data_IF_002977955422
#
_entry.id   IF_002977955422
#
_cell.length_a   1.000
_cell.length_b   1.000
_cell.length_c   1.000
_cell.angle_alpha   90.00
_cell.angle_beta   90.00
_cell.angle_gamma   90.00
#
_symmetry.space_group_name_H-M   'P 1'
#
loop_
_entity.id
_entity.type
_entity.pdbx_description
1 polymer ?
#
# COMPACT_ATOMS: atom_id res chain seq x y z
N UNK A 1 -7.75 5.78 7.05
CA UNK A 1 -7.90 6.27 6.04
C UNK A 1 -9.33 6.28 5.23
N UNK A 2 -10.15 7.27 4.61
CA UNK A 2 -11.50 6.82 4.55
C UNK A 2 -12.20 6.83 2.95
N UNK A 3 -11.13 7.77 2.26
CA UNK A 3 -11.45 8.26 1.15
C UNK A 3 -10.24 7.27 0.12
N UNK A 4 -10.47 7.58 -1.22
CA UNK A 4 -9.35 7.92 -2.46
C UNK A 4 -8.31 8.67 -2.23
N UNK A 5 -8.40 10.04 -2.05
CA UNK A 5 -7.70 10.88 -1.95
C UNK A 5 -6.87 10.56 -0.34
N UNK A 6 -7.95 10.29 -0.15
CA UNK A 6 -7.06 10.04 1.80
C UNK A 6 -6.01 9.04 1.56
N UNK A 7 -5.93 8.10 0.43
CA UNK A 7 -4.46 7.48 0.41
C UNK A 7 -3.54 7.99 -0.17
N UNK A 8 -4.36 8.52 -1.34
CA UNK A 8 -3.02 9.40 -2.54
C UNK A 8 -2.26 10.45 -1.29
N UNK A 9 -2.93 10.97 -0.30
CA UNK A 9 -2.04 12.25 0.67
C UNK A 9 -1.33 11.28 1.84
N UNK A 10 -2.21 10.28 1.86
CA UNK A 10 -0.87 9.39 2.99
C UNK A 10 0.46 8.66 2.30
N UNK A 11 0.14 8.80 0.69
CA UNK A 11 1.29 7.85 0.19
C UNK A 11 2.42 9.32 -0.16
N UNK A 12 1.56 10.06 -0.54
CA UNK A 12 2.75 11.17 -0.96
C UNK A 12 3.07 12.18 0.03
N UNK A 13 2.69 11.97 1.26
CA UNK A 13 3.18 12.74 2.07
C UNK A 13 4.26 11.94 2.64
N UNK A 14 3.75 10.52 3.45
CA UNK A 14 4.33 9.31 3.97
C UNK A 14 5.08 8.48 3.79
N UNK A 15 4.49 7.46 3.66
CA UNK A 15 4.48 6.23 2.92
C UNK A 15 5.23 6.20 1.47
N UNK A 16 5.21 7.21 0.95
CA UNK A 16 6.55 7.24 -0.46
C UNK A 16 7.88 7.85 0.18
N UNK A 17 8.01 8.26 1.31
CA UNK A 17 9.44 8.81 2.09
C UNK A 17 10.39 7.68 2.81
N UNK A 18 9.50 6.58 3.35
CA UNK A 18 9.63 5.65 4.20
C UNK A 18 10.71 4.87 3.63
N UNK A 19 11.62 5.24 3.92
CA UNK A 19 13.35 4.41 3.66
C UNK A 19 13.64 3.09 4.44
N UNK A 20 12.82 2.66 4.60
CA UNK A 20 12.47 1.14 5.71
C UNK A 20 12.17 0.30 5.19
N UNK A 21 12.88 -1.28 4.82
CA UNK A 21 11.96 -2.06 4.27
C UNK A 21 11.15 -3.00 5.81
N UNK A 22 9.94 -3.32 4.94
CA UNK A 22 9.04 -4.39 6.31
C UNK A 22 8.24 -5.12 5.07
N UNK A 23 7.25 -5.84 6.63
CA UNK A 23 5.97 -6.18 5.92
C UNK A 23 5.32 -5.19 6.07
N UNK A 24 4.05 -5.26 5.12
CA UNK A 24 3.10 -4.47 4.86
C UNK A 24 1.56 -5.08 5.05
N UNK A 25 0.48 -4.75 6.07
CA UNK A 25 -0.56 -5.41 6.18
C UNK A 25 -1.98 -4.45 6.27
N UNK A 26 -2.47 -4.84 4.86
CA UNK A 26 -3.30 -3.20 4.47
C UNK A 26 -5.16 -4.02 4.90
N UNK A 27 -6.03 -3.81 5.12
CA UNK A 27 -7.01 -3.72 5.06
C UNK A 27 -7.63 -2.59 3.85
N UNK A 28 -8.42 -3.55 2.97
CA UNK A 28 -8.94 -3.07 1.42
C UNK A 28 -10.05 -2.91 1.39
N UNK A 29 -11.43 -1.75 1.07
CA UNK A 29 -12.44 -1.57 0.32
C UNK A 29 -12.64 -1.73 -1.02
N UNK A 30 -13.73 -2.35 -1.32
CA UNK A 30 -13.52 -2.54 -3.41
C UNK A 30 -13.07 -3.58 -3.81
N UNK A 31 -12.34 -4.70 -3.13
CA UNK A 31 -12.35 -6.01 -3.49
C UNK A 31 -13.43 -7.16 -3.45
N UNK A 32 -13.38 -7.46 -4.28
CA UNK A 32 -14.97 -8.60 -4.40
C UNK A 32 -14.54 -10.01 -3.89
N UNK A 33 -13.38 -10.13 -3.54
CA UNK A 33 -12.28 -11.74 -3.22
C UNK A 33 -11.60 -11.47 -2.07
N UNK A 34 -11.40 -10.54 -1.36
CA UNK A 34 -10.90 -9.95 0.30
C UNK A 34 -11.06 -8.96 0.44
N UNK A 35 -11.03 -9.32 1.97
CA UNK A 35 -10.78 -7.83 2.72
C UNK A 35 -9.78 -6.93 2.85
N UNK A 36 -8.60 -7.35 2.20
CA UNK A 36 -7.37 -6.81 2.56
C UNK A 36 -6.20 -7.71 2.02
N UNK A 37 -4.90 -7.56 2.07
CA UNK A 37 -3.99 -7.51 1.63
C UNK A 37 -2.36 -7.78 2.46
N UNK A 38 -1.35 -8.99 2.31
CA UNK A 38 -0.45 -8.39 2.82
C UNK A 38 1.06 -8.64 2.11
N UNK A 39 1.84 -7.87 1.56
CA UNK A 39 3.11 -8.01 0.91
C UNK A 39 4.31 -7.62 1.79
N UNK A 40 5.29 -7.11 0.83
CA UNK A 40 6.45 -6.48 1.39
C UNK A 40 6.80 -5.14 0.58
N UNK A 41 7.29 -4.01 1.81
CA UNK A 41 7.55 -3.09 0.97
C UNK A 41 9.42 -2.88 0.70
N UNK A 42 10.05 -2.98 -0.28
CA UNK A 42 11.14 -2.11 -0.50
C UNK A 42 11.41 -0.43 0.06
N UNK A 43 11.39 -0.38 1.32
CA UNK A 43 12.05 1.50 1.33
C UNK A 43 13.07 1.74 0.70
N UNK A 44 14.18 1.21 -0.14
CA UNK A 44 14.79 1.44 -1.37
C UNK A 44 14.66 2.15 -2.68
N UNK A 45 13.63 0.99 -2.99
CA UNK A 45 12.81 1.27 -4.15
C UNK A 45 11.79 1.93 -4.29
N UNK A 46 11.07 2.08 -2.89
CA UNK A 46 9.75 2.58 -2.81
C UNK A 46 8.80 1.98 -3.41
N UNK A 47 8.69 0.94 -3.49
CA UNK A 47 7.51 -0.55 -3.90
C UNK A 47 7.32 -1.34 -2.94
N UNK A 48 6.00 -1.59 -3.15
CA UNK A 48 5.47 -3.25 -2.65
C UNK A 48 6.58 -4.40 -3.52
N UNK A 49 7.03 -5.03 -3.10
CA UNK A 49 7.62 -6.38 -3.72
C UNK A 49 6.75 -7.15 -4.40
N UNK A 50 5.75 -7.46 -4.45
CA UNK A 50 4.71 -7.93 -5.34
C UNK A 50 3.73 -7.18 -6.58
N UNK A 51 4.22 -5.81 -6.75
CA UNK A 51 4.29 -5.07 -7.60
C UNK A 51 4.36 -5.56 -8.85
N UNK A 52 3.54 -5.59 -9.53
CA UNK A 52 3.19 -6.37 -11.05
C UNK A 52 2.36 -4.76 -11.87
N UNK A 53 3.38 -4.32 -11.98
CA UNK A 53 3.23 -2.86 -13.46
C UNK A 53 2.05 -3.32 -14.01
N UNK A 54 1.90 -4.70 -14.39
CA UNK A 54 0.95 -4.63 -15.72
C UNK A 54 -0.86 -5.29 -15.02
N UNK A 55 -0.94 -5.45 -13.75
CA UNK A 55 -1.81 -5.90 -13.23
C UNK A 55 -1.97 -5.00 -12.10
N UNK A 56 -1.18 -4.19 -11.52
CA UNK A 56 -1.12 -3.80 -10.30
C UNK A 56 -0.50 -2.15 -10.25
N UNK A 57 -1.34 -0.94 -10.24
CA UNK A 57 -0.81 0.09 -9.63
C UNK A 57 -0.69 0.18 -8.51
N UNK A 58 0.58 0.60 -7.02
CA UNK A 58 0.23 0.83 -6.18
C UNK A 58 -0.52 0.47 -5.25
N UNK A 59 -1.00 -0.70 -4.40
CA UNK A 59 -2.44 -0.48 -3.79
C UNK A 59 -2.69 0.79 -2.95
N UNK A 60 -2.15 1.79 -2.38
CA UNK A 60 -2.90 2.74 -2.05
C UNK A 60 -2.92 3.87 -3.18
N UNK A 61 -2.41 3.72 -4.45
CA UNK A 61 -2.94 4.97 -5.92
C UNK A 61 -3.67 3.76 -6.74
N UNK A 62 -3.75 2.53 -6.76
CA UNK A 62 -4.88 1.80 -7.56
C UNK A 62 -6.19 2.30 -7.62
N UNK A 63 -6.71 2.46 -9.16
CA UNK A 63 -8.21 2.37 -9.19
C UNK A 63 -8.47 2.93 -8.25
N UNK A 64 -10.28 2.54 -7.93
CA UNK A 64 -11.05 2.81 -6.75
C UNK A 64 -11.17 1.78 -5.90
N UNK A 65 -10.32 1.26 -5.45
CA UNK A 65 -10.01 0.85 -3.98
C UNK A 65 -9.76 1.64 -3.11
N UNK A 66 -9.69 1.58 -1.64
CA UNK A 66 -9.71 2.19 -0.68
C UNK A 66 -8.91 1.07 0.21
N UNK A 67 -7.50 0.94 0.55
CA UNK A 67 -7.13 0.87 1.63
C UNK A 67 -7.65 1.61 3.38
N UNK A 68 -7.74 1.28 3.63
CA UNK A 68 -8.78 1.96 4.91
C UNK A 68 -7.77 1.82 6.51
N UNK A 69 -7.02 0.75 6.11
CA UNK A 69 -5.67 0.19 7.15
C UNK A 69 -4.41 0.05 7.11
N UNK A 70 -3.42 0.46 7.41
CA UNK A 70 -1.96 0.35 6.37
C UNK A 70 -1.43 -0.30 8.04
N UNK A 71 -0.81 -1.18 7.89
CA UNK A 71 -0.37 -1.59 9.14
C UNK A 71 1.63 -2.16 8.67
N UNK A 72 2.99 -1.61 9.45
CA UNK A 72 4.12 -1.52 9.03
C UNK A 72 5.31 -2.21 9.87
N UNK A 73 5.51 -3.51 9.65
CA UNK A 73 6.82 -3.83 10.48
C UNK A 73 8.28 -4.02 9.54
N UNK A 74 8.83 -2.79 10.38
CA UNK A 74 10.12 -3.10 9.81
C UNK A 74 11.27 -4.46 9.72
N UNK A 75 11.44 -4.37 9.32
CA UNK A 75 12.92 -5.45 8.79
C UNK A 75 14.18 -4.96 8.70
N UNK A 76 14.76 -6.17 9.52
CA UNK A 76 16.12 -5.72 10.10
C UNK A 76 17.36 -5.78 9.15
#
# INVERSE_FOLDING_TARGET
MRTKQDNIIFYNNEFSKFSKNGVVAMIISGWSNAGGHVTLWSGKDKKFLDYDPNLYNNYLLYRNIIVTKLYFWELK
#
